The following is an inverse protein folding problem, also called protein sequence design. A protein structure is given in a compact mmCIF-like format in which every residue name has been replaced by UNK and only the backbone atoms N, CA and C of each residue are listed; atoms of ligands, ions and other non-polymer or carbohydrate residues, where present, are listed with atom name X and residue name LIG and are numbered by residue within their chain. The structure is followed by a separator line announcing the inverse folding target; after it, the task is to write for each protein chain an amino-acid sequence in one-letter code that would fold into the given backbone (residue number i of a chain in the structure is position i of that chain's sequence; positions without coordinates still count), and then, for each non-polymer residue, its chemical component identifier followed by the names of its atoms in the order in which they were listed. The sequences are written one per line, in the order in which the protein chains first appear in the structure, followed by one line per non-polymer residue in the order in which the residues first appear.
data_IF_612256711062
#
_entry.id   IF_612256711062
#
_cell.length_a   1.000
_cell.length_b   1.000
_cell.length_c   1.000
_cell.angle_alpha   90.00
_cell.angle_beta   90.00
_cell.angle_gamma   90.00
#
_symmetry.space_group_name_H-M   'P 1'
#
loop_
_entity.id
_entity.type
_entity.pdbx_description
1 polymer ?
#
# COMPACT_ATOMS: atom_id res chain seq x y z
N UNK A 1 -10.43 -19.94 7.30
CA UNK A 1 -9.53 -19.05 8.48
C UNK A 1 -10.76 -17.72 8.88
N UNK A 2 -10.71 -17.88 9.96
CA UNK A 2 -11.67 -16.90 10.70
C UNK A 2 -11.28 -15.73 10.93
N UNK A 3 -11.96 -14.50 11.05
CA UNK A 3 -11.11 -13.06 11.33
C UNK A 3 -11.96 -12.30 12.01
N UNK A 4 -11.37 -11.01 12.91
CA UNK A 4 -12.13 -10.57 12.93
C UNK A 4 -12.26 -8.81 12.17
N UNK A 5 -13.77 -8.60 11.94
CA UNK A 5 -13.70 -7.60 11.31
C UNK A 5 -13.32 -5.98 12.00
N UNK A 6 -12.71 -5.58 10.83
CA UNK A 6 -11.59 -4.59 11.56
C UNK A 6 -12.17 -3.46 10.70
N UNK A 7 -12.64 -2.49 11.29
CA UNK A 7 -13.31 -0.65 10.91
C UNK A 7 -11.66 -0.12 10.88
N UNK A 8 -12.31 0.18 9.69
CA UNK A 8 -10.89 0.86 9.19
C UNK A 8 -11.65 1.93 8.24
N UNK A 9 -10.93 3.68 7.51
CA UNK A 9 -11.22 4.72 7.20
C UNK A 9 -11.18 4.55 5.59
N UNK A 10 -9.97 3.57 5.54
CA UNK A 10 -9.14 3.26 4.13
C UNK A 10 -8.28 2.43 4.27
N UNK A 11 -8.38 1.20 3.45
CA UNK A 11 -7.49 0.44 2.99
C UNK A 11 -6.48 1.20 1.87
N UNK A 12 -4.70 0.92 2.55
CA UNK A 12 -3.86 1.25 1.07
C UNK A 12 -2.96 -0.19 0.96
N UNK A 13 -2.14 0.55 -0.26
CA UNK A 13 -1.11 -0.23 -0.48
C UNK A 13 0.10 0.30 -0.35
N UNK A 14 0.98 -0.40 0.61
CA UNK A 14 2.59 0.77 0.75
C UNK A 14 3.17 -0.40 0.01
N UNK A 15 3.53 0.23 -1.57
CA UNK A 15 4.71 -0.20 -2.34
C UNK A 15 6.04 -0.26 -1.57
N UNK A 16 6.61 -1.09 -1.25
CA UNK A 16 7.93 -1.21 -0.86
C UNK A 16 9.04 -1.91 -1.68
N UNK A 17 9.99 -1.57 -2.19
CA UNK A 17 10.82 -1.91 -2.80
C UNK A 17 12.58 -2.06 -2.40
N UNK A 18 13.00 -3.30 -2.67
CA UNK A 18 14.05 -3.28 -1.94
C UNK A 18 14.71 -3.80 -3.10
N UNK A 19 16.15 -2.90 -3.24
CA UNK A 19 16.76 -2.78 -4.37
C UNK A 19 18.02 -2.12 -3.75
N UNK A 20 19.31 -2.29 -4.99
CA UNK A 20 20.69 -2.03 -4.81
C UNK A 20 20.67 -0.45 -5.32
N UNK A 21 21.08 0.57 -4.08
CA UNK A 21 21.93 1.78 -4.56
C UNK A 21 22.84 1.52 -5.75
N UNK A 22 23.12 2.72 -6.13
CA UNK A 22 24.20 2.69 -7.04
C UNK A 22 25.68 2.35 -6.43
N UNK A 23 25.99 2.13 -4.93
CA UNK A 23 27.09 2.31 -4.76
C UNK A 23 26.77 0.70 -4.36
N UNK A 24 25.85 -0.53 -4.56
CA UNK A 24 25.68 -1.50 -4.41
C UNK A 24 25.67 -1.98 -3.02
N UNK A 25 24.99 -1.20 -2.50
CA UNK A 25 24.06 -1.09 -1.15
C UNK A 25 22.82 -1.39 -0.57
N UNK A 26 22.31 -2.38 -0.12
CA UNK A 26 20.72 -2.58 -0.19
C UNK A 26 20.42 -0.93 0.53
N UNK A 27 19.15 -0.77 -0.45
CA UNK A 27 18.36 -0.23 0.28
C UNK A 27 16.77 -0.28 0.02
N UNK A 28 16.16 0.22 1.04
CA UNK A 28 14.39 -0.07 0.90
C UNK A 28 14.13 1.47 0.61
N UNK A 29 13.27 1.63 -0.30
CA UNK A 29 12.45 2.60 -0.88
C UNK A 29 11.01 2.30 -0.71
N UNK A 30 10.42 3.10 0.44
CA UNK A 30 9.13 3.33 0.38
C UNK A 30 8.30 4.28 -0.28
N UNK A 31 7.36 4.10 -1.30
CA UNK A 31 6.19 4.63 -1.88
C UNK A 31 5.44 5.97 -0.82
N UNK A 32 4.93 6.68 -1.67
CA UNK A 32 3.70 7.60 -1.17
C UNK A 32 2.48 6.48 -1.25
N UNK A 33 1.05 6.32 -0.08
CA UNK A 33 0.37 5.66 -0.20
C UNK A 33 -0.58 5.25 -1.33
N UNK A 34 -0.78 4.26 -1.73
CA UNK A 34 -1.81 4.02 -2.38
C UNK A 34 -3.25 3.64 -2.06
N UNK A 35 -4.12 4.43 -2.11
CA UNK A 35 -5.60 3.92 -1.13
C UNK A 35 -6.17 3.11 -2.76
N UNK A 36 -7.02 2.17 -2.50
CA UNK A 36 -8.17 1.46 -3.81
C UNK A 36 -8.79 0.98 -2.52
N UNK A 37 -10.19 1.48 -3.86
CA UNK A 37 -11.74 0.71 -3.17
C UNK A 37 -11.88 -0.68 -3.96
N UNK A 38 -12.30 -2.16 -3.35
CA UNK A 38 -12.75 -3.43 -3.01
C UNK A 38 -13.90 -3.21 -3.04
N UNK A 39 -15.08 -3.17 -3.34
CA UNK A 39 -16.32 -3.82 -2.64
C UNK A 39 -16.37 -5.19 -3.05
N UNK A 40 -16.06 -5.73 -2.42
CA UNK A 40 -16.36 -7.38 -2.33
C UNK A 40 -14.98 -7.75 -3.28
N UNK A 41 -15.00 -9.02 -4.01
CA UNK A 41 -13.86 -9.63 -4.25
C UNK A 41 -13.45 -9.09 -5.54
N UNK A 42 -13.26 -7.59 -5.96
CA UNK A 42 -12.95 -7.25 -7.38
C UNK A 42 -12.31 -5.96 -6.68
N UNK A 43 -11.19 -5.29 -7.56
CA UNK A 43 -10.43 -4.03 -7.78
C UNK A 43 -11.66 -3.12 -8.35
N UNK A 44 -11.56 -2.09 -8.21
CA UNK A 44 -12.65 -1.06 -8.12
C UNK A 44 -11.62 0.23 -9.13
N UNK A 45 -11.07 0.73 -8.06
CA UNK A 45 -9.87 1.74 -8.43
C UNK A 45 -8.99 2.29 -7.27
N UNK A 46 -7.85 2.90 -7.83
CA UNK A 46 -7.19 3.66 -6.80
C UNK A 46 -6.10 4.62 -7.25
N UNK A 47 -5.93 5.45 -5.99
CA UNK A 47 -5.13 6.57 -6.61
C UNK A 47 -3.70 7.08 -5.68
N UNK A 48 -3.06 7.77 -5.98
CA UNK A 48 -1.38 8.41 -5.62
C UNK A 48 -1.53 9.51 -5.43
N UNK A 49 -0.78 10.44 -4.69
CA UNK A 49 -0.96 9.69 -3.17
C UNK A 49 -2.43 10.01 -2.48
N UNK A 50 -2.15 9.04 -1.00
CA UNK A 50 -3.38 8.78 0.04
C UNK A 50 -2.99 9.69 0.47
N UNK A 51 -3.72 11.21 1.23
CA UNK A 51 -3.44 11.50 2.28
C UNK A 51 -3.81 11.10 3.32
N UNK A 52 -2.90 10.57 4.25
CA UNK A 52 -3.00 10.26 5.50
C UNK A 52 -3.13 11.69 6.34
N UNK A 53 -3.70 11.30 7.69
CA UNK A 53 -3.29 12.34 9.04
C UNK A 53 -2.15 12.07 9.15
#
# INVERSE_FOLDING_TARGET
MIEEFVRFDREVTMLTLRHYDPAGQIRTTVMAPIAHVRPGTLYHESWQPEPFP
#
